data_IF_470866830531
#
_entry.id   IF_470866830531
#
_cell.length_a   1.000
_cell.length_b   1.000
_cell.length_c   1.000
_cell.angle_alpha   90.00
_cell.angle_beta   90.00
_cell.angle_gamma   90.00
#
_symmetry.space_group_name_H-M   'P 1'
#
loop_
_entity.id
_entity.type
_entity.pdbx_description
1 polymer ?
#
# COMPACT_ATOMS: atom_id res chain seq x y z
N UNK A 1 -6.19 -18.71 21.83
CA UNK A 1 -5.41 -17.86 22.63
C UNK A 1 -4.94 -16.63 21.92
N UNK A 2 -4.14 -16.77 20.39
CA UNK A 2 -3.35 -15.64 19.86
C UNK A 2 -4.52 -14.43 20.00
N UNK A 3 -5.95 -14.97 19.33
CA UNK A 3 -6.56 -13.62 19.47
C UNK A 3 -7.19 -13.24 20.05
N UNK A 4 -7.22 -13.30 21.73
CA UNK A 4 -7.12 -12.73 22.84
C UNK A 4 -6.27 -11.41 23.22
N UNK A 5 -4.85 -12.21 22.60
CA UNK A 5 -3.51 -10.91 22.62
C UNK A 5 -4.09 -9.86 21.51
N UNK A 6 -4.43 -10.25 20.55
CA UNK A 6 -5.49 -9.04 19.60
C UNK A 6 -6.26 -8.22 20.49
N UNK A 7 -6.98 -8.67 20.62
CA UNK A 7 -8.02 -7.56 21.48
C UNK A 7 -7.78 -6.61 23.00
N UNK A 8 -6.12 -6.84 23.20
CA UNK A 8 -5.59 -5.97 24.16
C UNK A 8 -4.68 -4.92 23.21
N UNK A 9 -4.76 -4.96 21.76
CA UNK A 9 -3.81 -4.17 20.87
C UNK A 9 -4.62 -3.01 20.97
N UNK A 10 -5.96 -3.01 21.40
CA UNK A 10 -6.62 -1.50 21.45
C UNK A 10 -8.10 -1.63 22.12
N UNK A 11 -8.00 -0.97 23.18
CA UNK A 11 -9.41 -0.73 23.46
C UNK A 11 -11.28 -0.85 22.43
N UNK A 12 -10.67 -0.26 21.21
CA UNK A 12 -11.48 -0.80 20.02
C UNK A 12 -11.55 -2.04 19.49
N UNK A 13 -10.66 -3.38 20.18
CA UNK A 13 -10.54 -4.85 19.47
C UNK A 13 -11.61 -5.73 20.70
N UNK A 14 -11.39 -4.94 22.23
CA UNK A 14 -11.89 -5.85 23.67
C UNK A 14 -12.98 -6.59 22.78
N UNK A 15 -13.92 -6.48 22.26
CA UNK A 15 -15.27 -7.29 22.07
C UNK A 15 -15.62 -7.76 20.20
N UNK A 16 -14.18 -8.14 19.61
CA UNK A 16 -14.26 -8.09 18.66
C UNK A 16 -13.84 -9.83 17.71
N UNK A 17 -14.23 -10.06 17.14
CA UNK A 17 -13.78 -11.42 16.16
C UNK A 17 -13.13 -10.97 15.24
N UNK A 18 -12.38 -11.82 14.73
CA UNK A 18 -10.60 -12.07 13.62
C UNK A 18 -10.82 -12.94 13.00
N UNK A 19 -11.22 -13.01 11.54
CA UNK A 19 -11.04 -13.39 10.59
C UNK A 19 -9.46 -13.06 9.76
N UNK A 20 -9.03 -14.59 9.71
CA UNK A 20 -7.52 -14.11 8.80
C UNK A 20 -7.83 -13.78 7.22
N UNK A 21 -6.58 -12.71 7.20
CA UNK A 21 -6.97 -12.12 5.21
C UNK A 21 -5.93 -13.07 5.21
N UNK A 22 -6.05 -14.00 4.04
CA UNK A 22 -4.94 -14.46 3.38
C UNK A 22 -4.35 -13.81 1.70
N UNK A 23 -5.14 -12.86 1.25
CA UNK A 23 -5.59 -12.56 0.21
C UNK A 23 -4.03 -11.30 0.04
N UNK A 24 -3.02 -11.57 -0.81
CA UNK A 24 -2.43 -10.47 -0.37
C UNK A 24 -0.73 -10.33 -1.00
N UNK A 25 0.34 -9.57 -1.04
CA UNK A 25 1.35 -9.48 -1.35
C UNK A 25 2.10 -8.98 0.03
N UNK A 26 1.77 -8.71 0.89
CA UNK A 26 2.50 -8.07 2.03
C UNK A 26 2.86 -8.94 2.85
N UNK A 27 3.93 -8.98 3.32
CA UNK A 27 4.47 -9.73 4.67
C UNK A 27 3.76 -9.42 5.85
N UNK A 28 2.59 -8.73 5.70
CA UNK A 28 1.73 -8.06 7.17
C UNK A 28 0.98 -9.13 7.24
N UNK A 29 0.11 -9.75 8.46
CA UNK A 29 -0.70 -10.84 9.07
C UNK A 29 -1.60 -9.68 8.86
N UNK A 30 -3.01 -9.87 8.13
CA UNK A 30 -3.74 -8.94 8.04
C UNK A 30 -5.26 -9.90 8.35
N UNK A 31 -6.32 -9.28 9.13
CA UNK A 31 -7.64 -9.44 9.83
C UNK A 31 -8.50 -8.91 9.58
N UNK A 32 -9.74 -9.36 9.33
CA UNK A 32 -10.78 -8.94 9.33
C UNK A 32 -11.91 -8.61 10.53
N UNK A 33 -11.77 -7.81 10.93
CA UNK A 33 -12.19 -8.03 12.03
C UNK A 33 -13.96 -6.99 12.22
N UNK A 34 -14.48 -8.11 13.10
CA UNK A 34 -15.49 -7.49 13.60
C UNK A 34 -16.32 -7.05 15.02
N UNK A 35 -16.57 -5.88 14.71
CA UNK A 35 -17.04 -5.43 16.70
C UNK A 35 -18.43 -5.37 16.10
N UNK A 36 -18.76 -5.11 17.50
CA UNK A 36 -19.95 -4.97 17.88
C UNK A 36 -21.31 -4.90 16.76
N UNK A 37 -22.71 -5.75 16.65
CA UNK A 37 -23.36 -5.71 15.62
C UNK A 37 -23.34 -5.13 14.44
N UNK A 38 -21.98 -5.07 13.42
CA UNK A 38 -21.82 -5.83 12.24
C UNK A 38 -20.22 -4.74 11.85
N UNK A 39 -20.12 -3.98 12.65
CA UNK A 39 -19.01 -2.94 12.03
C UNK A 39 -17.59 -3.85 11.49
N UNK A 40 -17.36 -3.69 10.59
CA UNK A 40 -16.03 -3.65 9.92
C UNK A 40 -14.65 -3.02 10.35
N UNK A 41 -13.39 -3.68 10.31
CA UNK A 41 -12.63 -2.85 10.74
C UNK A 41 -11.05 -3.88 9.83
N UNK A 42 -10.40 -3.28 9.51
CA UNK A 42 -8.92 -3.81 8.97
C UNK A 42 -7.79 -3.57 10.29
N UNK A 43 -7.59 -5.15 11.05
CA UNK A 43 -6.49 -5.08 11.63
C UNK A 43 -4.97 -5.76 10.83
N UNK A 44 -3.88 -5.07 10.68
CA UNK A 44 -2.88 -5.38 9.77
C UNK A 44 -1.69 -4.84 10.81
N UNK A 45 -0.56 -6.29 11.27
CA UNK A 45 0.01 -6.44 12.31
C UNK A 45 1.76 -6.64 11.25
N UNK A 46 2.19 -5.69 11.50
CA UNK A 46 3.58 -6.14 10.73
C UNK A 46 4.58 -5.88 11.85
N UNK A 47 6.25 -6.05 11.13
CA UNK A 47 7.44 -5.62 11.90
C UNK A 47 7.30 -4.49 12.80
N UNK A 48 7.91 -4.26 14.13
CA UNK A 48 7.97 -3.63 15.15
C UNK A 48 9.05 -2.11 14.64
N UNK A 49 9.76 -2.25 13.70
CA UNK A 49 10.96 -1.33 13.07
C UNK A 49 9.92 -0.72 12.43
N UNK A 50 8.78 -1.06 12.07
CA UNK A 50 7.62 -0.31 10.80
C UNK A 50 7.34 0.91 11.81
N UNK A 51 7.02 0.89 12.63
CA UNK A 51 5.71 2.01 13.21
C UNK A 51 6.37 3.57 12.46
N UNK A 52 7.56 4.01 12.54
CA UNK A 52 7.82 5.37 12.43
C UNK A 52 7.74 5.48 11.20
N UNK A 53 7.57 4.94 10.11
CA UNK A 53 7.31 4.77 8.93
C UNK A 53 5.69 4.94 8.61
N UNK A 54 5.17 3.71 9.35
CA UNK A 54 3.52 3.66 9.29
C UNK A 54 2.77 5.13 9.87
N UNK A 55 3.49 5.82 10.82
CA UNK A 55 2.88 7.22 11.72
C UNK A 55 3.06 8.16 10.64
N UNK A 56 4.01 7.83 9.74
CA UNK A 56 4.11 9.15 8.51
C UNK A 56 3.33 8.87 7.57
N UNK A 57 3.47 7.64 7.15
CA UNK A 57 2.18 7.17 6.52
C UNK A 57 1.01 7.61 6.63
N UNK A 58 0.49 7.53 7.68
CA UNK A 58 -1.17 7.61 8.54
C UNK A 58 -1.54 9.19 7.53
N UNK A 59 -0.34 9.97 8.18
CA UNK A 59 -0.87 11.66 7.78
C UNK A 59 -1.07 11.95 6.74
N UNK A 60 -0.48 11.26 5.56
CA UNK A 60 -0.77 11.20 3.83
C UNK A 60 -2.04 10.74 3.55
N UNK A 61 -2.13 9.48 4.64
CA UNK A 61 -3.42 8.68 3.91
C UNK A 61 -4.66 9.74 3.99
N UNK A 62 -4.83 10.22 5.84
CA UNK A 62 -6.01 11.15 6.10
C UNK A 62 -5.87 12.51 4.99
N UNK A 63 -4.97 13.09 4.69
CA UNK A 63 -5.07 14.02 3.72
C UNK A 63 -6.10 13.50 2.51
N UNK A 64 -5.46 12.37 1.72
CA UNK A 64 -6.46 11.67 0.91
C UNK A 64 -7.77 11.40 0.91
N UNK A 65 -8.31 11.09 2.40
CA UNK A 65 -8.97 11.00 2.59
C UNK A 65 -9.92 12.43 3.00
N UNK A 66 -9.62 13.32 3.66
CA UNK A 66 -9.72 14.92 3.52
C UNK A 66 -10.35 15.25 2.40
N UNK A 67 -9.46 14.75 0.79
CA UNK A 67 -10.06 15.43 -0.16
C UNK A 67 -10.71 14.51 -0.84
N UNK A 68 -11.66 13.56 -0.02
CA UNK A 68 -12.67 13.04 -0.80
C UNK A 68 -12.22 11.74 -1.72
N UNK A 69 -11.17 10.67 -1.27
CA UNK A 69 -10.58 9.93 -2.36
C UNK A 69 -10.81 8.63 -1.19
N UNK A 70 -11.50 7.86 -2.10
CA UNK A 70 -12.25 6.76 -1.73
C UNK A 70 -10.77 5.51 -1.25
N UNK A 71 -10.44 6.12 0.02
CA UNK A 71 -9.26 5.03 0.88
C UNK A 71 -10.23 4.65 2.00
N UNK A 72 -8.76 3.56 2.85
CA UNK A 72 -9.65 2.94 3.88
C UNK A 72 -8.68 4.31 4.53
N UNK A 73 -9.39 4.89 6.00
CA UNK A 73 -8.77 5.70 6.64
C UNK A 73 -8.07 4.86 8.18
N UNK A 74 -7.10 5.44 8.41
CA UNK A 74 -6.05 4.89 9.26
C UNK A 74 -6.79 5.22 11.03
N UNK A 75 -7.50 4.67 11.66
CA UNK A 75 -7.48 4.94 12.56
C UNK A 75 -6.71 4.94 14.11
N UNK A 76 -5.89 4.09 13.84
CA UNK A 76 -5.13 3.59 14.94
C UNK A 76 -3.92 3.27 14.63
N UNK A 77 -2.85 3.65 14.91
CA UNK A 77 -1.53 2.78 14.66
C UNK A 77 -0.60 2.90 16.36
N UNK A 78 -0.38 1.61 16.76
CA UNK A 78 0.53 1.61 17.86
C UNK A 78 1.65 0.38 17.71
N UNK A 79 2.14 -0.02 19.01
CA UNK A 79 3.28 -0.86 19.32
C UNK A 79 2.81 -1.96 20.36
N UNK A 80 3.13 -3.19 20.12
CA UNK A 80 2.68 -3.92 21.07
C UNK A 80 4.26 -4.77 21.33
N UNK A 81 4.63 -4.64 22.12
CA UNK A 81 5.64 -4.76 22.73
C UNK A 81 5.88 -6.72 23.25
N UNK A 82 4.32 -7.36 23.61
CA UNK A 82 4.28 -8.74 23.74
C UNK A 82 4.26 -9.55 22.49
N UNK A 83 3.41 -8.65 21.61
CA UNK A 83 3.04 -9.39 20.64
C UNK A 83 4.57 -9.37 19.14
N UNK A 84 5.68 -8.23 19.64
CA UNK A 84 6.61 -8.04 19.34
C UNK A 84 6.28 -6.99 17.90
N UNK A 85 5.25 -6.20 17.71
CA UNK A 85 4.69 -5.68 16.49
C UNK A 85 4.69 -4.02 16.53
N UNK A 86 4.39 -3.43 15.20
CA UNK A 86 3.52 -2.61 14.67
C UNK A 86 2.10 -3.45 14.17
N UNK A 87 0.56 -2.60 15.14
CA UNK A 87 -0.08 -2.83 14.86
C UNK A 87 -0.95 -1.47 14.01
N UNK A 88 -2.21 -1.83 13.60
CA UNK A 88 -2.98 -0.53 12.90
C UNK A 88 -3.89 -1.17 12.24
N UNK A 89 -5.01 -0.26 12.67
CA UNK A 89 -6.65 -0.61 12.35
C UNK A 89 -7.26 0.20 11.19
N UNK A 90 -7.80 0.07 10.47
CA UNK A 90 -8.63 0.49 9.41
C UNK A 90 -9.37 0.86 9.45
N UNK A 91 -10.58 1.61 8.68
CA UNK A 91 -11.92 1.39 8.46
C UNK A 91 -11.92 0.33 7.01
N UNK A 92 -12.71 -1.06 7.19
CA UNK A 92 -13.18 -2.03 5.88
C UNK A 92 -14.15 -0.90 4.87
N UNK A 93 -13.58 -1.02 3.99
CA UNK A 93 -14.42 -0.90 2.37
C UNK A 93 -15.20 -1.91 2.30
N UNK A 94 -16.17 -1.67 1.93
CA UNK A 94 -17.44 -3.11 1.13
C UNK A 94 -17.09 -3.11 -0.26
N UNK A 95 -16.58 -4.05 -0.57
CA UNK A 95 -16.52 -4.22 -1.88
C UNK A 95 -16.08 -5.54 -1.99
N UNK A 96 -16.02 -6.17 -3.64
CA UNK A 96 -15.13 -7.52 -3.85
C UNK A 96 -13.54 -7.19 -4.25
N UNK A 97 -13.03 -8.05 -4.62
CA UNK A 97 -11.94 -7.68 -5.14
C UNK A 97 -11.89 -7.93 -6.32
N UNK A 98 -11.48 -6.74 -7.17
CA UNK A 98 -11.60 -6.64 -8.28
C UNK A 98 -10.59 -8.22 -9.54
N UNK A 99 -9.11 -8.23 -8.90
CA UNK A 99 -8.45 -8.89 -9.28
C UNK A 99 -9.17 -10.64 -9.51
N UNK A 100 -10.53 -10.94 -8.55
CA UNK A 100 -11.41 -12.53 -8.74
C UNK A 100 -12.69 -11.93 -9.32
N UNK A 101 -13.00 -10.72 -9.54
CA UNK A 101 -14.66 -10.73 -9.81
C UNK A 101 -14.44 -9.33 -10.66
N UNK A 102 -13.36 -8.60 -11.43
CA UNK A 102 -13.71 -8.24 -12.55
C UNK A 102 -14.38 -8.55 -13.79
N UNK A 103 -13.46 -9.78 -14.01
CA UNK A 103 -13.83 -10.99 -15.25
C UNK A 103 -14.93 -11.07 -15.37
N UNK A 104 -15.88 -11.09 -14.37
CA UNK A 104 -17.04 -11.90 -14.15
C UNK A 104 -18.22 -10.55 -14.65
N UNK A 105 -18.01 -9.29 -14.98
CA UNK A 105 -18.52 -8.31 -15.23
C UNK A 105 -18.65 -8.04 -16.96
N UNK A 106 -19.71 -7.36 -17.52
CA UNK A 106 -19.68 -6.93 -18.65
C UNK A 106 -18.42 -6.08 -19.09
N UNK A 107 -18.05 -5.92 -20.40
CA UNK A 107 -16.97 -5.12 -20.97
C UNK A 107 -17.84 -3.32 -20.26
N UNK A 108 -18.60 -2.61 -20.30
CA UNK A 108 -19.08 -1.90 -20.59
C UNK A 108 -19.00 -1.47 -18.66
N UNK A 109 -19.36 -2.69 -17.50
CA UNK A 109 -18.92 -2.57 -15.90
C UNK A 109 -17.60 -2.12 -16.10
N UNK A 110 -16.67 -3.33 -16.85
CA UNK A 110 -15.08 -3.34 -16.52
C UNK A 110 -14.85 -1.40 -16.75
N UNK A 111 -15.29 -1.21 -18.11
CA UNK A 111 -14.76 0.41 -18.03
C UNK A 111 -15.43 1.19 -17.21
N UNK A 112 -16.84 1.06 -17.13
CA UNK A 112 -16.91 1.96 -15.75
C UNK A 112 -15.99 2.07 -14.74
N UNK A 113 -15.88 0.77 -14.05
CA UNK A 113 -14.82 0.67 -12.59
C UNK A 113 -13.58 1.54 -13.10
N UNK A 114 -12.90 1.00 -14.47
CA UNK A 114 -11.74 1.70 -14.84
C UNK A 114 -11.64 3.46 -14.76
N UNK A 115 -12.71 3.85 -15.06
CA UNK A 115 -13.17 5.14 -15.42
C UNK A 115 -13.01 5.81 -14.11
N UNK A 116 -14.02 4.71 -13.11
CA UNK A 116 -14.15 6.00 -11.59
C UNK A 116 -12.27 5.54 -11.18
N UNK A 117 -11.76 4.65 -11.24
CA UNK A 117 -10.46 4.40 -10.50
C UNK A 117 -9.36 5.40 -11.37
N UNK A 118 -9.63 5.61 -12.60
CA UNK A 118 -8.69 7.18 -13.25
C UNK A 118 -9.00 8.45 -12.61
N UNK A 119 -10.52 8.69 -12.49
CA UNK A 119 -10.74 9.87 -11.63
C UNK A 119 -9.84 10.16 -10.18
N UNK A 120 -10.06 8.72 -9.47
CA UNK A 120 -9.48 8.82 -7.74
C UNK A 120 -7.77 8.93 -7.62
N UNK A 121 -7.23 8.07 -8.56
CA UNK A 121 -5.85 8.43 -9.37
C UNK A 121 -5.58 9.79 -9.28
N UNK A 122 -6.36 10.23 -10.72
CA UNK A 122 -5.94 11.42 -11.19
C UNK A 122 -5.98 12.74 -9.78
N UNK A 123 -7.14 12.48 -8.78
CA UNK A 123 -7.56 13.25 -7.87
C UNK A 123 -5.91 13.17 -6.87
N UNK A 124 -5.45 11.59 -6.63
CA UNK A 124 -4.01 11.53 -6.00
C UNK A 124 -3.13 12.52 -6.61
N UNK A 125 -3.25 12.38 -7.78
CA UNK A 125 -1.92 12.80 -8.38
C UNK A 125 -1.75 14.79 -8.06
N UNK A 126 -2.60 15.15 -7.83
CA UNK A 126 -3.08 16.42 -7.62
C UNK A 126 -2.53 17.08 -6.25
N UNK A 127 -1.92 15.92 -5.21
CA UNK A 127 -1.30 15.80 -3.85
C UNK A 127 0.20 15.75 -3.96
N UNK A 128 0.56 17.58 -3.88
CA UNK A 128 1.94 17.53 -3.92
C UNK A 128 2.70 16.44 -2.43
N UNK A 129 4.00 16.09 -2.82
CA UNK A 129 4.78 15.14 -1.85
C UNK A 129 4.90 16.57 -1.06
N UNK A 130 5.74 15.72 0.43
CA UNK A 130 5.91 16.36 1.50
C UNK A 130 7.17 16.53 1.21
N UNK A 131 7.56 18.41 1.15
CA UNK A 131 8.99 18.58 0.87
C UNK A 131 9.99 17.86 1.34
N UNK A 132 9.74 17.11 2.89
CA UNK A 132 11.11 16.53 3.06
C UNK A 132 11.34 15.11 2.71
N UNK A 133 10.75 14.88 1.46
CA UNK A 133 10.80 13.68 0.74
C UNK A 133 11.85 14.16 0.05
N UNK A 134 13.12 13.08 -0.19
CA UNK A 134 13.46 13.30 -1.71
C UNK A 134 13.28 13.16 -2.66
N UNK A 135 13.68 14.29 -4.08
CA UNK A 135 13.37 14.18 -5.23
C UNK A 135 13.09 12.66 -6.21
N UNK A 136 12.28 12.39 -6.72
CA UNK A 136 11.61 11.59 -7.51
C UNK A 136 12.31 10.50 -7.82
N UNK A 137 12.83 11.56 -9.14
CA UNK A 137 14.03 11.38 -10.31
C UNK A 137 15.57 10.53 -9.54
N UNK A 138 15.64 11.33 -8.33
CA UNK A 138 17.30 10.34 -7.69
C UNK A 138 16.65 9.36 -7.45
N UNK A 139 15.29 8.99 -6.46
CA UNK A 139 15.15 8.14 -5.94
C UNK A 139 14.90 6.84 -7.30
N UNK A 140 13.91 7.42 -8.39
CA UNK A 140 13.82 6.15 -9.39
C UNK A 140 15.25 5.67 -9.88
N UNK A 141 16.49 6.51 -10.14
CA UNK A 141 17.82 6.20 -10.67
C UNK A 141 18.59 5.35 -9.74
N UNK A 142 18.50 5.79 -8.16
CA UNK A 142 18.72 4.63 -7.29
C UNK A 142 18.18 3.72 -7.45
N UNK A 143 17.03 3.50 -7.69
CA UNK A 143 16.34 2.30 -7.56
C UNK A 143 16.89 1.50 -9.11
N UNK A 144 17.27 2.14 -10.49
CA UNK A 144 17.28 1.60 -11.80
C UNK A 144 18.72 0.63 -11.55
N UNK A 145 19.64 1.84 -10.79
CA UNK A 145 20.89 0.96 -10.74
C UNK A 145 21.11 -0.15 -9.72
N UNK A 146 20.07 0.38 -8.54
CA UNK A 146 19.74 -1.65 -8.02
C UNK A 146 19.57 -2.42 -8.70
N UNK A 147 18.13 -2.63 -9.79
CA UNK A 147 18.35 -3.31 -10.86
C UNK A 147 18.91 -3.30 -11.86
N UNK A 148 20.06 -3.00 -12.33
CA UNK A 148 21.17 -2.75 -13.25
C UNK A 148 22.08 -3.72 -12.56
N UNK A 149 22.20 -3.34 -11.11
CA UNK A 149 23.38 -4.25 -10.71
C UNK A 149 23.14 -6.27 -10.46
N UNK A 150 21.87 -5.72 -10.16
CA UNK A 150 20.86 -7.22 -9.92
C UNK A 150 20.52 -8.06 -10.77
N UNK A 151 20.38 -7.06 -12.36
CA UNK A 151 20.40 -7.72 -13.59
C UNK A 151 22.30 -8.42 -13.94
N UNK A 152 22.78 -7.98 -13.99
CA UNK A 152 24.26 -7.54 -14.12
C UNK A 152 24.74 -9.16 -13.27
N UNK A 153 24.50 -8.86 -12.12
CA UNK A 153 25.07 -9.83 -11.55
C UNK A 153 24.37 -11.73 -11.16
N UNK A 154 23.29 -11.39 -11.99
CA UNK A 154 22.13 -12.95 -12.04
C UNK A 154 22.54 -13.80 -13.04
N UNK A 155 23.49 -13.13 -14.08
CA UNK A 155 23.91 -14.15 -15.26
C UNK A 155 23.15 -13.74 -16.23
N UNK A 156 21.63 -13.58 -15.75
CA UNK A 156 20.74 -13.69 -17.03
C UNK A 156 21.14 -13.04 -18.28
N UNK A 157 20.77 -12.71 -19.54
CA UNK A 157 21.07 -11.84 -20.47
C UNK A 157 20.07 -12.08 -21.70
N UNK A 158 19.82 -10.93 -22.33
CA UNK A 158 18.87 -11.03 -23.50
C UNK A 158 19.74 -10.50 -24.70
N UNK A 159 19.17 -11.05 -26.08
CA UNK A 159 19.67 -9.67 -27.25
C UNK A 159 19.20 -8.12 -27.55
N UNK A 160 20.43 -7.55 -27.69
CA UNK A 160 20.42 -5.86 -26.95
C UNK A 160 20.34 -5.81 -25.62
N UNK A 161 20.55 -6.13 -24.55
CA UNK A 161 20.35 -5.31 -23.47
C UNK A 161 21.22 -4.08 -23.15
N UNK A 162 22.53 -4.39 -23.63
CA UNK A 162 23.12 -3.24 -23.67
C UNK A 162 22.55 -2.15 -23.97
N UNK A 163 22.08 -2.48 -25.09
CA UNK A 163 21.27 -0.97 -25.75
C UNK A 163 20.17 -0.51 -25.10
N UNK A 164 19.53 -1.50 -24.96
CA UNK A 164 18.10 -0.65 -23.16
C UNK A 164 19.07 0.19 -22.30
N UNK A 165 20.01 -0.45 -21.44
CA UNK A 165 20.75 0.14 -20.51
C UNK A 165 21.71 1.54 -20.90
N UNK A 166 21.99 1.74 -22.47
CA UNK A 166 22.94 2.75 -22.63
C UNK A 166 21.80 3.73 -23.37
N UNK A 167 20.74 2.84 -23.57
CA UNK A 167 19.20 4.23 -23.91
C UNK A 167 19.12 4.33 -22.31
N UNK A 168 18.63 4.23 -21.62
CA UNK A 168 17.61 4.69 -20.51
C UNK A 168 18.94 5.46 -19.72
N UNK A 169 20.20 5.25 -19.78
CA UNK A 169 21.44 6.61 -19.60
C UNK A 169 21.23 7.56 -20.17
N UNK A 170 21.11 7.41 -21.38
CA UNK A 170 21.41 8.45 -22.42
C UNK A 170 20.23 9.86 -22.29
N UNK A 171 18.98 9.03 -21.86
CA UNK A 171 17.98 9.73 -21.21
C UNK A 171 17.86 9.57 -19.62
N UNK A 172 18.53 10.08 -18.87
CA UNK A 172 17.79 9.89 -17.48
C UNK A 172 17.23 11.72 -17.38
N UNK A 173 17.43 12.64 -17.93
CA UNK A 173 16.97 14.17 -18.10
C UNK A 173 15.85 14.29 -18.29
N UNK A 174 15.13 12.80 -19.03
CA UNK A 174 13.67 13.04 -19.19
C UNK A 174 12.53 12.33 -18.09
N UNK A 175 13.45 11.68 -16.93
CA UNK A 175 12.99 11.45 -15.96
C UNK A 175 12.71 12.93 -14.68
N UNK A 176 13.90 13.59 -14.95
CA UNK A 176 13.56 15.12 -14.40
C UNK A 176 12.36 15.62 -14.84
N UNK A 177 11.81 16.05 -16.53
CA UNK A 177 10.76 16.83 -16.35
C UNK A 177 9.94 16.47 -16.06
N UNK A 178 9.16 15.32 -15.07
CA UNK A 178 7.77 14.92 -14.80
C UNK A 178 7.74 15.40 -13.26
N UNK A 179 8.89 15.64 -12.67
CA UNK A 179 8.65 16.14 -11.17
C UNK A 179 8.05 17.73 -11.10
#
# INVERSE_FOLDING_TARGET
MEHEKLKQLSPLLTQASFQAMTSGFSGDRTFLVTISSSEKLVLKLSDIQTYSRYKRKASFQRKLKDRGILCSEVIEIGMSAELNCTYRIFSFIEGENARDSIHLLTNEEQYEIGRRAARELSLMHTCRAPSHVRPWDEKVMAKHERYVHAYQSSGVTFSNDQFVLDFIKSNVDAVKREA
#
